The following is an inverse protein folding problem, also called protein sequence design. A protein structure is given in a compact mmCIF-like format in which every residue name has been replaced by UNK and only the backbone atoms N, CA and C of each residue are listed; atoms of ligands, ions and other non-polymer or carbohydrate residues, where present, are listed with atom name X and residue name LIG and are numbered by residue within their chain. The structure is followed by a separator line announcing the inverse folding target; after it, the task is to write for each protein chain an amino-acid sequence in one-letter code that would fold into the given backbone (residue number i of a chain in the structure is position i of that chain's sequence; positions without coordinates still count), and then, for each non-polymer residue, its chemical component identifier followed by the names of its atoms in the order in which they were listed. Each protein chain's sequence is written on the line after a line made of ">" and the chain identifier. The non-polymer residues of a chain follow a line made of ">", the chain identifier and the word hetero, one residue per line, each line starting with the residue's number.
data_IF_708493337549
#
_entry.id   IF_708493337549
#
_cell.length_a   1.000
_cell.length_b   1.000
_cell.length_c   1.000
_cell.angle_alpha   90.00
_cell.angle_beta   90.00
_cell.angle_gamma   90.00
#
_symmetry.space_group_name_H-M   'P 1'
#
loop_
_entity.id
_entity.type
_entity.pdbx_description
1 polymer ?
#
# COMPACT_ATOMS: atom_id res chain seq x y z
N UNK A 1 20.49 6.81 -1.54
CA UNK A 1 20.55 5.59 -2.05
C UNK A 1 21.56 5.02 -2.41
N UNK A 2 21.71 4.08 -3.03
CA UNK A 2 23.23 2.77 -3.27
C UNK A 2 22.66 2.10 -4.46
N UNK A 3 23.51 1.77 -5.38
CA UNK A 3 23.37 0.66 -6.67
C UNK A 3 24.83 -0.03 -6.95
N UNK A 4 24.28 -1.12 -7.14
CA UNK A 4 25.23 -2.28 -7.64
C UNK A 4 24.68 -2.96 -8.64
N UNK A 5 25.62 -3.17 -9.75
CA UNK A 5 25.85 -3.34 -11.02
C UNK A 5 24.28 -3.52 -11.50
N UNK A 6 23.67 -2.27 -11.25
CA UNK A 6 22.00 -1.88 -11.85
C UNK A 6 21.32 -2.13 -10.93
N UNK A 7 21.56 -2.72 -9.51
CA UNK A 7 20.71 -2.94 -8.43
C UNK A 7 20.31 -1.94 -7.91
N UNK A 8 19.07 -1.15 -7.63
CA UNK A 8 18.96 -0.62 -7.07
C UNK A 8 18.71 -0.62 -4.97
N UNK A 9 19.44 0.42 -4.23
CA UNK A 9 19.39 -0.28 -3.03
C UNK A 9 18.78 0.86 -2.29
N UNK A 10 17.65 0.86 -1.69
CA UNK A 10 17.02 2.11 -1.34
C UNK A 10 16.75 2.09 0.22
N UNK A 11 17.38 2.77 0.57
CA UNK A 11 17.37 2.60 2.12
C UNK A 11 16.02 3.55 2.96
N UNK A 12 16.55 3.77 4.19
CA UNK A 12 15.16 4.59 5.22
C UNK A 12 15.53 5.80 4.87
N UNK A 13 14.17 6.35 4.41
CA UNK A 13 13.85 7.70 3.75
C UNK A 13 14.66 7.67 2.50
N UNK A 14 14.47 6.73 1.55
CA UNK A 14 14.67 6.86 0.04
C UNK A 14 13.68 6.68 -0.12
N UNK A 15 13.21 7.16 -1.53
CA UNK A 15 11.58 7.37 -2.35
C UNK A 15 10.96 8.73 -2.14
N UNK A 16 10.00 8.87 -3.14
CA UNK A 16 9.39 10.09 -3.46
C UNK A 16 7.66 10.26 -2.39
N UNK A 17 8.09 10.93 -1.35
CA UNK A 17 6.92 10.95 -0.61
C UNK A 17 5.33 11.94 -1.00
N UNK A 18 4.68 11.16 -1.10
CA UNK A 18 3.15 11.91 -1.42
C UNK A 18 2.34 11.74 0.40
N UNK A 19 1.95 12.81 0.41
CA UNK A 19 1.15 13.24 1.48
C UNK A 19 -0.56 13.27 1.36
N UNK A 20 -1.10 11.99 1.89
CA UNK A 20 -2.50 12.74 1.78
C UNK A 20 -2.68 13.87 3.06
N UNK A 21 -4.32 13.30 3.22
CA UNK A 21 -4.94 14.47 4.72
C UNK A 21 -3.59 14.27 5.99
N UNK A 22 -3.82 13.08 6.37
CA UNK A 22 -3.36 12.37 7.47
C UNK A 22 -2.02 10.86 7.25
N UNK A 23 -2.29 10.62 6.38
CA UNK A 23 -1.35 10.09 5.68
C UNK A 23 -0.69 9.73 4.75
N UNK A 24 1.06 9.21 4.92
CA UNK A 24 2.01 9.37 4.15
C UNK A 24 2.27 8.28 3.41
N UNK A 25 2.67 8.27 1.89
CA UNK A 25 2.82 7.05 1.30
C UNK A 25 4.00 7.17 0.13
N UNK A 26 5.06 6.49 0.58
CA UNK A 26 6.97 6.55 0.06
C UNK A 26 6.49 5.57 -1.19
N UNK A 27 6.41 6.33 -2.39
CA UNK A 27 6.85 5.11 -3.40
C UNK A 27 8.92 5.03 -3.46
N UNK A 28 8.30 3.28 -3.69
CA UNK A 28 10.07 2.86 -3.30
C UNK A 28 10.35 2.38 -5.16
N UNK A 29 9.42 1.71 -5.58
CA UNK A 29 9.69 1.35 -7.28
C UNK A 29 8.60 1.97 -7.85
N UNK A 30 8.85 2.66 -8.83
CA UNK A 30 7.52 3.11 -9.80
C UNK A 30 7.33 2.36 -10.77
N UNK A 31 5.77 2.70 -11.22
CA UNK A 31 5.42 1.66 -12.45
C UNK A 31 6.21 2.18 -13.51
N UNK A 32 6.81 2.87 -14.05
CA UNK A 32 7.71 3.07 -14.97
C UNK A 32 8.79 2.36 -15.07
N UNK A 33 9.28 1.93 -13.89
CA UNK A 33 10.91 1.21 -13.55
C UNK A 33 10.41 0.06 -13.71
N UNK A 34 9.35 -0.42 -13.93
CA UNK A 34 9.16 -2.12 -13.87
C UNK A 34 8.03 -2.57 -15.44
N UNK A 35 8.27 -1.44 -16.37
CA UNK A 35 7.17 -1.72 -17.56
C UNK A 35 6.18 -1.22 -17.52
N UNK A 36 5.48 -0.91 -16.21
CA UNK A 36 3.90 -0.52 -16.35
C UNK A 36 3.31 -2.14 -15.55
N UNK A 37 4.66 -2.72 -15.32
CA UNK A 37 4.15 -4.15 -14.48
C UNK A 37 3.36 -4.27 -12.93
N UNK A 38 4.22 -3.28 -12.36
CA UNK A 38 3.68 -3.34 -10.70
C UNK A 38 4.18 -2.10 -10.19
N UNK A 39 4.16 -1.72 -8.97
CA UNK A 39 4.61 -0.76 -8.15
C UNK A 39 5.06 -1.09 -6.76
N UNK A 40 5.25 -0.14 -6.21
CA UNK A 40 6.08 -0.72 -4.05
C UNK A 40 5.63 0.30 -4.07
N UNK A 41 4.81 0.20 -2.65
CA UNK A 41 5.12 1.52 -1.90
C UNK A 41 5.21 1.10 -0.33
N UNK A 42 5.36 2.17 0.46
CA UNK A 42 5.01 2.43 2.14
C UNK A 42 4.46 2.80 2.20
N UNK A 43 3.44 2.67 3.11
CA UNK A 43 2.14 3.76 3.91
C UNK A 43 1.93 3.86 5.09
N UNK A 44 2.37 4.97 5.97
CA UNK A 44 2.58 5.37 7.15
C UNK A 44 1.12 6.42 7.47
N UNK A 45 0.57 5.33 7.96
CA UNK A 45 -0.86 6.40 8.91
C UNK A 45 -1.02 6.55 10.75
N UNK A 46 -1.64 7.67 10.53
CA UNK A 46 -1.75 8.43 11.65
C UNK A 46 -2.75 7.58 12.48
N UNK A 47 -3.06 7.71 13.75
CA UNK A 47 -4.00 6.93 14.76
C UNK A 47 -5.44 7.27 14.16
N UNK A 48 -6.38 6.74 14.27
CA UNK A 48 -7.33 7.54 14.06
C UNK A 48 -7.92 7.33 12.20
N UNK A 49 -6.97 7.03 11.55
CA UNK A 49 -6.96 7.30 9.97
C UNK A 49 -7.72 5.88 9.57
N UNK A 50 -8.27 6.28 8.44
CA UNK A 50 -9.14 5.50 7.68
C UNK A 50 -9.17 5.08 6.17
N UNK A 51 -8.09 4.21 5.91
CA UNK A 51 -8.48 3.95 4.20
C UNK A 51 -9.90 3.48 3.93
N UNK A 52 -10.94 4.45 3.07
CA UNK A 52 -11.74 4.27 3.00
C UNK A 52 -12.30 3.10 2.22
N UNK A 53 -13.26 2.23 2.75
CA UNK A 53 -13.36 1.15 1.35
C UNK A 53 -13.37 1.05 -0.49
N UNK A 54 -12.28 0.65 -0.92
CA UNK A 54 -12.51 0.82 -2.10
C UNK A 54 -12.47 -0.76 -3.13
N UNK A 55 -12.18 -0.84 -4.14
CA UNK A 55 -11.34 -1.47 -4.82
C UNK A 55 -10.92 -1.48 -6.10
N UNK A 56 -9.60 -1.81 -6.76
CA UNK A 56 -9.19 -2.03 -7.52
C UNK A 56 -9.37 -2.74 -9.03
N UNK A 57 -9.93 -2.24 -9.98
CA UNK A 57 -10.69 -2.86 -10.93
C UNK A 57 -9.12 -3.62 -12.00
N UNK A 58 -9.79 -5.13 -11.86
CA UNK A 58 -8.45 -6.09 -12.68
C UNK A 58 -6.87 -6.12 -12.06
N UNK A 59 -7.11 -5.58 -10.95
CA UNK A 59 -5.09 -5.03 -10.25
C UNK A 59 -5.74 -5.89 -8.97
N UNK A 60 -5.06 -6.81 -8.62
CA UNK A 60 -4.79 -7.23 -7.27
C UNK A 60 -3.46 -6.84 -6.37
N UNK A 61 -4.01 -6.65 -5.27
CA UNK A 61 -2.81 -5.85 -4.17
C UNK A 61 -2.12 -7.01 -3.17
N UNK A 62 -1.21 -6.61 -2.70
CA UNK A 62 -0.51 -7.62 -1.53
C UNK A 62 0.24 -6.36 -0.54
N UNK A 63 -0.11 -6.79 0.38
CA UNK A 63 0.05 -6.05 2.31
C UNK A 63 0.75 -7.06 2.73
N UNK A 64 2.08 -6.71 3.36
CA UNK A 64 2.51 -6.62 4.71
C UNK A 64 2.46 -5.55 5.61
N UNK A 65 2.01 -6.18 7.18
CA UNK A 65 1.68 -5.28 8.11
C UNK A 65 3.27 -5.18 8.59
N UNK A 66 3.53 -3.86 8.57
CA UNK A 66 4.98 -3.98 9.55
C UNK A 66 4.89 -3.49 11.33
N UNK A 67 3.90 -2.44 11.32
CA UNK A 67 3.68 -2.40 12.53
C UNK A 67 2.06 -1.70 12.68
N UNK A 68 1.63 -1.51 14.05
CA UNK A 68 0.49 -1.40 14.20
C UNK A 68 -0.76 -2.19 14.15
N UNK A 69 -1.93 -2.41 15.23
CA UNK A 69 -2.91 -3.14 14.43
C UNK A 69 -3.71 -2.59 14.11
N UNK A 70 -4.33 -2.72 12.81
CA UNK A 70 -5.19 -2.62 11.89
C UNK A 70 -6.68 -3.64 11.57
N UNK A 71 -7.87 -3.01 11.45
CA UNK A 71 -8.80 -3.40 11.23
C UNK A 71 -9.13 -3.48 9.47
N UNK A 72 -8.79 -4.82 9.25
CA UNK A 72 -9.04 -4.50 7.69
C UNK A 72 -10.70 -5.12 7.04
N UNK A 73 -11.38 -4.12 6.60
CA UNK A 73 -12.82 -4.18 5.98
C UNK A 73 -13.17 -4.52 4.82
N UNK A 74 -13.91 -5.77 5.18
CA UNK A 74 -14.43 -6.60 3.74
C UNK A 74 -15.77 -6.47 3.47
N UNK A 75 -16.54 -6.83 2.56
CA UNK A 75 -17.92 -6.79 2.11
C UNK A 75 -18.71 -6.68 2.95
N UNK A 76 -18.36 -8.03 4.37
CA UNK A 76 -18.56 -8.86 5.27
C UNK A 76 -18.34 -8.82 6.49
N UNK A 77 -17.66 -8.01 6.79
CA UNK A 77 -17.55 -7.96 8.23
C UNK A 77 -15.71 -7.01 8.30
N UNK A 78 -15.22 -7.70 9.35
CA UNK A 78 -13.99 -6.84 9.87
C UNK A 78 -12.97 -7.51 10.47
N UNK A 79 -11.77 -8.18 10.14
CA UNK A 79 -10.52 -8.51 10.27
C UNK A 79 -9.84 -7.85 11.38
N UNK A 80 -9.09 -8.24 12.37
CA UNK A 80 -7.66 -7.70 12.88
C UNK A 80 -7.26 -8.09 12.87
N UNK A 81 -5.94 -7.03 11.64
CA UNK A 81 -4.83 -7.69 11.88
C UNK A 81 -3.16 -6.98 12.05
N UNK A 82 -2.17 -7.47 12.39
CA UNK A 82 -1.26 -6.85 13.04
C UNK A 82 0.03 -7.32 11.99
N UNK A 83 1.51 -6.65 12.66
CA UNK A 83 2.74 -7.10 12.21
C UNK A 83 3.24 -8.55 11.92
N UNK A 84 3.55 -8.83 11.05
CA UNK A 84 4.34 -10.34 9.85
C UNK A 84 2.41 -10.28 9.09
N UNK A 85 1.42 -9.95 9.42
CA UNK A 85 0.30 -10.89 8.56
C UNK A 85 0.36 -10.11 7.36
N UNK A 86 0.23 -10.86 6.55
CA UNK A 86 0.44 -11.01 4.85
C UNK A 86 -0.87 -10.40 4.27
N UNK A 87 -1.27 -9.82 3.61
CA UNK A 87 -2.83 -9.88 2.52
C UNK A 87 -2.89 -9.62 1.36
N UNK A 88 -3.28 -10.56 1.22
CA UNK A 88 -3.62 -11.02 -0.44
C UNK A 88 -5.06 -9.83 -0.68
N UNK A 89 -5.53 -9.11 -2.10
CA UNK A 89 -6.11 -8.54 -2.02
C UNK A 89 -6.89 -8.74 -3.64
N UNK A 90 -7.39 -9.98 -3.91
CA UNK A 90 -7.61 -9.94 -5.17
C UNK A 90 -8.63 -8.77 -6.62
N UNK A 91 -8.49 -9.34 -7.48
CA UNK A 91 -8.84 -7.91 -7.85
C UNK A 91 -10.38 -7.89 -8.09
N UNK A 92 -10.91 -6.45 -8.00
CA UNK A 92 -12.00 -6.46 -7.69
C UNK A 92 -12.87 -6.68 -6.24
N UNK A 93 -12.00 -6.71 -5.73
CA UNK A 93 -12.42 -7.32 -3.93
C UNK A 93 -12.49 -5.70 -3.34
N UNK A 94 -13.45 -5.05 -2.72
CA UNK A 94 -14.10 -4.28 -1.79
C UNK A 94 -13.09 -4.67 -0.16
N UNK A 95 -12.25 -3.65 -0.23
CA UNK A 95 -11.56 -3.35 1.07
C UNK A 95 -11.22 -2.26 1.60
N UNK A 96 -11.17 -2.27 2.99
CA UNK A 96 -10.43 -0.81 3.49
C UNK A 96 -9.59 -1.10 4.75
N UNK A 97 -9.16 0.09 5.26
CA UNK A 97 -7.82 -0.28 6.43
C UNK A 97 -8.78 0.60 7.32
N UNK A 98 -8.45 0.32 8.66
CA UNK A 98 -8.83 1.27 9.72
C UNK A 98 -7.66 1.18 10.79
N UNK A 99 -7.03 2.24 11.09
CA UNK A 99 -5.30 2.36 12.00
C UNK A 99 -6.09 2.83 13.65
N UNK A 100 -6.62 2.22 14.25
CA UNK A 100 -6.56 3.22 15.31
C UNK A 100 -5.93 3.88 16.48
N UNK A 101 -4.55 2.90 16.30
CA UNK A 101 -3.32 3.41 17.01
C UNK A 101 -2.35 3.50 15.99
N UNK A 102 -2.39 4.15 14.59
CA UNK A 102 -1.71 4.32 13.47
C UNK A 102 -1.53 2.75 12.75
N UNK A 103 0.03 3.23 11.84
CA UNK A 103 0.65 2.04 11.56
C UNK A 103 1.18 2.25 10.31
N UNK A 104 1.81 1.01 9.91
CA UNK A 104 2.63 1.27 8.69
C UNK A 104 2.91 -0.20 7.75
N UNK A 105 2.86 0.06 6.63
CA UNK A 105 2.36 -1.02 6.08
C UNK A 105 3.28 -1.39 4.85
N UNK A 106 3.68 -2.50 3.88
CA UNK A 106 4.39 -2.50 2.66
C UNK A 106 3.33 -2.88 1.54
N UNK A 107 3.28 -2.43 0.49
CA UNK A 107 2.76 -2.75 -0.52
C UNK A 107 3.03 -3.09 -1.80
N UNK A 108 2.15 -3.97 -2.38
CA UNK A 108 2.64 -4.39 -3.87
C UNK A 108 1.47 -4.45 -5.07
N UNK A 109 1.39 -3.32 -5.93
CA UNK A 109 -0.05 -3.42 -6.75
C UNK A 109 0.59 -3.64 -8.50
N UNK A 110 0.67 -5.17 -8.48
CA UNK A 110 0.34 -5.03 -10.02
C UNK A 110 -0.56 -4.54 -10.71
N UNK A 111 0.30 -3.96 -11.81
CA UNK A 111 -0.81 -2.97 -12.73
C UNK A 111 -1.37 -4.10 -14.49
N UNK A 112 -2.44 -4.05 -14.02
CA UNK A 112 -3.11 -5.47 -15.32
C UNK A 112 -3.34 -3.84 -16.49
N UNK A 113 -4.61 -3.57 -15.65
CA UNK A 113 -4.59 -2.05 -16.50
C UNK A 113 -4.48 -0.42 -16.15
N UNK A 114 -4.12 0.28 -16.95
CA UNK A 114 -4.36 1.72 -16.06
C UNK A 114 -5.69 2.41 -15.30
N UNK A 115 -5.25 2.78 -14.15
CA UNK A 115 -5.91 3.07 -13.52
C UNK A 115 -5.90 4.82 -13.26
N UNK A 116 -7.09 5.29 -13.49
CA UNK A 116 -6.40 6.95 -13.49
C UNK A 116 -6.70 7.54 -11.78
N UNK A 117 -5.79 8.21 -11.73
CA UNK A 117 -5.49 8.72 -10.86
C UNK A 117 -5.01 8.01 -9.74
N UNK A 118 -4.83 8.62 -8.24
CA UNK A 118 -3.83 8.17 -7.35
C UNK A 118 -4.29 6.42 -7.04
N UNK A 119 -3.52 5.70 -6.98
CA UNK A 119 -3.39 4.10 -6.45
C UNK A 119 -3.78 4.50 -5.62
N UNK A 120 -3.30 5.36 -4.21
CA UNK A 120 -3.90 5.35 -2.79
C UNK A 120 -4.35 5.76 -2.36
N UNK A 121 -5.16 6.78 -2.94
CA UNK A 121 -6.57 7.41 -2.74
C UNK A 121 -7.47 6.32 -1.58
N UNK A 122 -8.21 6.53 -0.33
CA UNK A 122 -9.00 6.01 0.24
C UNK A 122 -10.37 6.95 -0.44
#
# INVERSE_FOLDING_TARGET
>A
MRELDGIRILGPGDGDVSRGARSTMRELISPAETDERWSFGEVTAVPDEAVATHLHPGEPEAIIILEGRLELHGASGIAEVGPGDVLFIPPDTEHGLRTPDGGRWLAIWPIGERIPGPRYRA
#
